data_IF_756599433300
#
_entry.id   IF_756599433300
#
_cell.length_a   1.000
_cell.length_b   1.000
_cell.length_c   1.000
_cell.angle_alpha   90.00
_cell.angle_beta   90.00
_cell.angle_gamma   90.00
#
_symmetry.space_group_name_H-M   'P 1'
#
loop_
_entity.id
_entity.type
_entity.pdbx_description
1 polymer ?
#
# COMPACT_ATOMS: atom_id res chain seq x y z
N UNK A 1 21.66 13.62 21.75
CA UNK A 1 20.71 12.98 21.08
C UNK A 1 21.53 12.43 19.34
N UNK A 2 21.84 11.91 18.97
CA UNK A 2 22.45 11.51 18.04
C UNK A 2 21.88 12.05 16.27
N UNK A 3 22.47 12.87 15.76
CA UNK A 3 21.62 12.90 14.12
C UNK A 3 22.01 11.58 13.30
N UNK A 4 21.05 11.32 12.41
CA UNK A 4 21.18 10.54 11.80
C UNK A 4 22.39 10.96 10.20
N UNK A 5 23.53 10.70 10.43
CA UNK A 5 24.12 10.93 9.99
C UNK A 5 24.36 10.49 8.09
N UNK A 6 23.83 8.85 8.13
CA UNK A 6 23.86 8.09 7.03
C UNK A 6 23.15 6.69 7.53
N UNK A 7 22.11 6.87 6.27
CA UNK A 7 21.29 5.62 6.09
C UNK A 7 21.61 5.00 5.18
N UNK A 8 21.15 3.41 5.42
CA UNK A 8 21.51 2.67 4.23
C UNK A 8 20.39 1.30 4.63
N UNK A 9 19.72 1.52 3.45
CA UNK A 9 18.70 0.22 3.56
C UNK A 9 19.22 -1.12 2.54
N UNK A 10 19.15 -2.16 3.45
CA UNK A 10 19.48 -3.52 3.08
C UNK A 10 18.79 -4.49 2.68
N UNK A 11 17.97 -5.02 1.89
CA UNK A 11 17.20 -5.94 1.61
C UNK A 11 15.83 -4.83 0.43
N UNK A 12 15.73 -5.79 -0.66
CA UNK A 12 14.61 -5.01 -1.46
C UNK A 12 13.59 -5.64 -1.08
N UNK A 13 12.37 -4.46 -0.85
CA UNK A 13 11.02 -4.86 -0.93
C UNK A 13 10.46 -5.92 -1.86
N UNK A 14 11.22 -7.24 -2.27
CA UNK A 14 11.15 -8.25 -2.88
C UNK A 14 10.81 -9.64 -1.89
N UNK A 15 9.55 -9.28 -1.99
CA UNK A 15 9.37 -10.80 -1.05
C UNK A 15 10.16 -12.16 -1.11
N UNK A 16 10.31 -12.58 -2.17
CA UNK A 16 11.50 -13.64 -2.36
C UNK A 16 13.13 -13.35 -2.05
N UNK A 17 13.57 -12.44 -1.75
CA UNK A 17 14.84 -11.79 -1.26
C UNK A 17 14.99 -12.57 -0.10
N UNK A 18 16.16 -13.28 0.20
CA UNK A 18 16.93 -13.61 1.63
C UNK A 18 17.14 -12.77 2.01
N UNK A 19 17.39 -12.55 3.66
CA UNK A 19 17.85 -11.58 4.35
C UNK A 19 18.80 -11.26 4.00
N UNK A 20 19.56 -9.99 4.13
CA UNK A 20 20.90 -9.69 3.94
C UNK A 20 22.01 -10.35 5.13
N UNK A 21 23.30 -11.11 4.67
CA UNK A 21 23.75 -11.54 5.38
C UNK A 21 24.69 -11.05 6.32
N UNK A 22 24.94 -11.57 7.46
CA UNK A 22 25.19 -11.23 8.69
C UNK A 22 26.57 -10.02 8.66
N UNK A 23 27.31 -10.31 7.31
CA UNK A 23 28.48 -10.13 6.77
C UNK A 23 29.02 -8.86 6.20
N UNK A 24 27.03 -8.50 4.85
CA UNK A 24 27.37 -7.39 4.49
C UNK A 24 26.83 -6.23 5.43
N UNK A 25 26.01 -6.70 6.29
CA UNK A 25 25.48 -5.62 7.59
C UNK A 25 26.89 -5.16 8.56
N UNK A 26 27.98 -5.79 8.70
CA UNK A 26 28.83 -5.67 9.40
C UNK A 26 30.02 -4.39 8.42
N UNK A 27 29.97 -4.61 7.55
CA UNK A 27 30.68 -3.64 6.92
C UNK A 27 30.38 -2.29 6.79
N UNK A 28 28.67 -2.11 7.01
CA UNK A 28 28.22 -1.00 7.14
C UNK A 28 28.73 -0.50 8.55
N UNK A 29 28.99 -1.17 9.23
CA UNK A 29 29.76 -0.59 10.74
C UNK A 29 28.48 0.18 11.21
N UNK A 30 27.16 -0.37 11.42
CA UNK A 30 26.30 0.46 11.98
C UNK A 30 25.62 0.81 13.23
N UNK A 31 25.67 1.66 13.63
CA UNK A 31 25.27 2.04 15.09
C UNK A 31 23.99 1.57 15.82
N UNK A 32 22.77 1.23 14.82
CA UNK A 32 21.23 0.62 15.19
C UNK A 32 21.03 -0.17 13.92
N UNK A 33 20.68 -1.17 13.85
CA UNK A 33 19.74 -1.63 13.02
C UNK A 33 18.31 -2.08 13.60
N UNK A 34 17.51 -1.77 12.38
CA UNK A 34 15.88 -1.65 12.33
C UNK A 34 15.79 -3.00 12.05
N UNK A 35 14.87 -3.59 12.52
CA UNK A 35 14.06 -4.95 11.40
C UNK A 35 12.78 -4.81 11.21
N UNK A 36 12.19 -4.39 10.53
CA UNK A 36 10.80 -4.84 9.68
C UNK A 36 10.15 -6.38 9.54
N UNK A 37 11.00 -7.01 9.47
CA UNK A 37 10.78 -8.50 8.83
C UNK A 37 12.13 -9.45 8.94
N UNK A 38 12.00 -10.44 10.39
CA UNK A 38 12.96 -11.10 11.06
C UNK A 38 12.89 -12.38 10.45
N UNK A 39 11.77 -13.10 9.91
CA UNK A 39 11.88 -14.21 9.40
C UNK A 39 13.22 -15.19 8.54
N UNK A 40 13.73 -16.15 9.21
CA UNK A 40 15.11 -16.13 8.97
C UNK A 40 16.34 -15.22 8.67
N UNK A 41 16.13 -14.37 9.75
CA UNK A 41 17.08 -13.67 10.62
C UNK A 41 17.11 -13.96 12.23
N UNK A 42 18.38 -14.27 12.60
CA UNK A 42 19.14 -14.60 14.03
C UNK A 42 19.47 -12.67 15.11
N UNK A 43 18.48 -12.59 15.54
CA UNK A 43 17.83 -11.40 16.14
C UNK A 43 19.39 -11.48 17.30
N UNK A 44 19.63 -12.48 17.65
CA UNK A 44 21.08 -12.74 18.72
C UNK A 44 22.26 -12.23 17.88
N UNK A 45 22.98 -12.80 16.36
CA UNK A 45 23.31 -12.23 15.32
C UNK A 45 23.27 -10.35 15.44
N UNK A 46 22.36 -10.59 15.07
CA UNK A 46 22.47 -8.86 14.55
C UNK A 46 22.69 -8.30 15.71
N UNK A 47 21.91 -8.50 17.32
CA UNK A 47 22.12 -7.22 18.29
C UNK A 47 24.28 -7.79 18.66
N UNK A 48 24.94 -8.75 17.92
CA UNK A 48 26.09 -8.36 18.06
C UNK A 48 26.77 -7.56 17.09
N UNK A 49 26.38 -6.95 16.43
CA UNK A 49 26.39 -6.20 15.08
C UNK A 49 26.48 -4.99 15.81
N UNK A 50 25.11 -4.58 15.94
CA UNK A 50 24.92 -3.37 17.03
C UNK A 50 23.50 -3.43 16.90
N UNK A 51 23.17 -2.53 18.57
CA UNK A 51 22.06 -2.38 19.28
C UNK A 51 20.65 -3.00 17.59
N UNK A 52 19.98 -3.64 18.21
CA UNK A 52 18.91 -4.26 16.89
C UNK A 52 17.42 -4.17 17.79
N UNK A 53 16.65 -3.37 17.02
CA UNK A 53 15.03 -3.32 16.83
C UNK A 53 14.35 -3.42 16.03
N UNK A 54 13.15 -4.39 16.61
CA UNK A 54 12.35 -5.02 15.66
C UNK A 54 11.26 -4.15 15.54
N UNK A 55 11.19 -3.82 14.43
CA UNK A 55 9.77 -2.90 14.01
C UNK A 55 8.35 -3.21 13.71
N UNK A 56 7.63 -3.84 14.41
CA UNK A 56 5.99 -4.23 14.13
C UNK A 56 5.80 -3.93 12.51
N UNK A 57 5.45 -3.79 11.76
CA UNK A 57 4.88 -3.25 10.68
C UNK A 57 3.26 -3.44 10.38
N UNK A 58 3.05 -4.53 11.10
CA UNK A 58 1.15 -4.42 11.45
C UNK A 58 0.50 -3.34 11.92
N UNK A 59 1.73 -2.71 12.66
CA UNK A 59 1.09 -1.54 13.55
C UNK A 59 1.02 -0.48 12.51
N UNK A 60 -0.17 0.35 12.96
CA UNK A 60 -0.55 1.61 12.30
C UNK A 60 0.19 2.71 12.02
N UNK A 61 0.55 3.41 10.85
CA UNK A 61 1.52 4.28 10.48
C UNK A 61 1.56 5.26 11.67
N UNK A 62 0.58 5.53 12.69
CA UNK A 62 0.57 6.69 13.16
C UNK A 62 1.67 5.83 14.29
N UNK A 63 1.57 4.31 15.11
CA UNK A 63 2.02 3.97 16.00
C UNK A 63 3.33 3.92 15.66
N UNK A 64 4.02 3.38 14.21
CA UNK A 64 5.00 3.43 13.78
C UNK A 64 6.00 4.36 13.77
N UNK A 65 5.82 5.65 13.39
CA UNK A 65 6.06 6.90 13.40
C UNK A 65 5.98 7.37 14.28
N UNK A 66 5.44 7.04 15.97
CA UNK A 66 5.56 7.69 17.28
C UNK A 66 7.10 6.64 17.62
N UNK A 67 6.95 5.75 17.52
CA UNK A 67 8.17 4.24 17.87
C UNK A 67 9.42 4.87 17.24
N UNK A 68 9.37 5.63 15.85
CA UNK A 68 10.62 6.08 15.35
C UNK A 68 11.10 7.55 16.17
N UNK A 69 9.61 8.26 16.23
CA UNK A 69 10.08 9.64 17.24
C UNK A 69 11.12 9.09 18.31
N UNK A 70 10.39 8.59 18.94
CA UNK A 70 11.03 7.87 20.64
C UNK A 70 12.58 7.57 20.50
N UNK A 71 12.67 6.71 19.30
CA UNK A 71 14.21 5.86 19.13
C UNK A 71 14.96 7.06 18.58
N UNK A 72 14.58 7.82 17.82
CA UNK A 72 15.12 8.82 17.64
C UNK A 72 15.11 10.16 18.28
N UNK A 73 14.88 10.65 19.30
CA UNK A 73 14.41 11.90 19.49
C UNK A 73 13.39 12.84 18.94
N UNK A 74 12.65 12.29 18.15
CA UNK A 74 11.85 12.88 17.60
C UNK A 74 10.35 13.12 17.38
N UNK A 75 10.08 13.01 18.40
CA UNK A 75 8.40 12.99 18.56
C UNK A 75 7.36 13.93 18.37
N UNK A 76 8.13 15.31 18.70
CA UNK A 76 7.50 16.16 18.09
C UNK A 76 7.17 16.32 16.70
N UNK A 77 8.29 15.83 15.97
CA UNK A 77 8.12 15.75 14.96
C UNK A 77 7.43 14.84 13.64
N UNK A 78 7.46 13.50 14.77
CA UNK A 78 6.55 13.00 14.65
C UNK A 78 5.08 13.01 14.60
N UNK A 79 4.69 13.59 15.80
CA UNK A 79 2.96 14.20 16.06
C UNK A 79 2.66 15.03 15.07
N UNK A 80 3.82 16.37 14.95
CA UNK A 80 3.38 17.27 13.37
C UNK A 80 3.11 16.52 12.56
N UNK A 81 3.91 15.81 11.54
CA UNK A 81 3.68 15.00 10.75
C UNK A 81 2.47 14.74 10.63
N UNK A 82 1.85 14.04 11.58
CA UNK A 82 0.73 12.75 11.45
C UNK A 82 -0.46 13.97 11.73
N UNK A 83 -0.24 14.92 12.58
CA UNK A 83 -1.45 16.10 12.55
C UNK A 83 -1.70 16.61 11.09
N UNK A 84 -0.17 16.92 10.47
CA UNK A 84 -0.34 17.95 9.10
C UNK A 84 -1.09 16.39 8.09
N UNK A 85 -0.83 15.22 7.91
CA UNK A 85 -1.09 13.98 7.36
C UNK A 85 -2.91 14.20 7.39
N UNK A 86 -3.51 14.23 8.61
CA UNK A 86 -4.63 14.20 8.64
C UNK A 86 -5.20 15.20 8.45
N UNK A 87 -4.91 16.39 8.63
CA UNK A 87 -5.55 18.12 7.79
C UNK A 87 -5.68 17.63 5.91
N UNK A 88 -4.88 17.17 5.53
CA UNK A 88 -4.07 17.26 4.36
C UNK A 88 -5.11 15.81 3.29
N UNK A 89 -5.53 14.94 4.06
CA UNK A 89 -6.54 13.94 4.04
C UNK A 89 -7.90 14.55 3.73
N UNK A 90 -8.43 15.16 4.97
CA UNK A 90 -9.58 16.03 4.64
C UNK A 90 -9.56 16.91 3.67
N UNK A 91 -8.77 17.71 3.39
CA UNK A 91 -8.90 19.00 2.20
C UNK A 91 -8.35 18.15 0.62
N UNK A 92 -8.17 16.79 0.66
CA UNK A 92 -7.73 16.38 -0.29
C UNK A 92 -9.43 15.88 -0.43
N UNK A 93 -10.11 15.06 0.33
CA UNK A 93 -11.76 14.72 0.04
C UNK A 93 -12.29 15.78 -0.16
N UNK A 94 -12.43 16.81 0.20
CA UNK A 94 -12.93 18.04 0.00
C UNK A 94 -12.72 18.46 -1.39
N UNK A 95 -11.49 18.49 -1.61
CA UNK A 95 -11.04 19.02 -3.30
C UNK A 95 -11.55 17.59 -4.33
N UNK A 96 -12.15 16.57 -3.63
CA UNK A 96 -12.47 15.35 -4.78
C UNK A 96 -14.10 15.27 -4.30
N UNK A 97 -14.92 15.98 -3.86
CA UNK A 97 -16.25 16.13 -3.39
C UNK A 97 -16.77 15.62 -5.09
N UNK A 98 -16.51 16.58 -5.71
CA UNK A 98 -17.58 16.35 -7.38
C UNK A 98 -17.06 15.18 -8.23
N UNK A 99 -16.20 14.12 -7.77
CA UNK A 99 -15.46 13.76 -8.85
C UNK A 99 -16.28 12.64 -8.79
N UNK A 100 -16.95 11.93 -7.65
CA UNK A 100 -18.02 10.94 -6.85
C UNK A 100 -19.39 11.41 -5.92
N UNK A 101 -19.98 10.50 -6.16
CA UNK A 101 -21.41 10.35 -5.70
C UNK A 101 -21.43 10.12 -4.45
N UNK A 102 -21.96 10.82 -3.84
CA UNK A 102 -21.64 10.08 -1.84
C UNK A 102 -22.56 8.88 -2.22
N UNK A 103 -21.89 8.22 -1.17
CA UNK A 103 -22.32 6.93 -0.61
C UNK A 103 -21.49 5.94 -1.52
N UNK A 104 -21.11 6.09 -3.20
CA UNK A 104 -20.55 5.61 -4.11
C UNK A 104 -19.47 4.56 -3.30
N UNK A 105 -19.43 3.27 -3.60
CA UNK A 105 -18.72 2.02 -3.01
C UNK A 105 -17.60 1.98 -3.76
N UNK A 106 -16.13 1.41 -2.96
CA UNK A 106 -14.99 1.18 -4.22
C UNK A 106 -14.37 0.09 -3.72
N UNK A 107 -13.75 -0.85 -4.49
CA UNK A 107 -13.22 -1.56 -4.51
C UNK A 107 -11.83 -1.67 -4.76
N UNK A 108 -10.18 -2.75 -4.36
CA UNK A 108 -9.05 -2.27 -4.26
C UNK A 108 -8.97 -3.86 -4.58
N UNK A 109 -8.49 -4.08 -6.03
CA UNK A 109 -7.86 -6.10 -6.65
C UNK A 109 -6.40 -5.50 -6.41
N UNK A 110 -6.00 -6.77 -6.23
CA UNK A 110 -4.47 -7.14 -6.50
C UNK A 110 -4.53 -8.77 -7.37
N UNK A 111 -4.08 -8.85 -8.25
CA UNK A 111 -3.51 -9.88 -8.97
C UNK A 111 -2.18 -10.35 -8.73
N UNK A 112 -2.01 -11.12 -7.49
CA UNK A 112 -0.22 -11.67 -7.07
C UNK A 112 0.17 -12.53 -7.75
N UNK A 113 1.69 -12.70 -7.65
CA UNK A 113 2.40 -13.28 -7.98
C UNK A 113 2.32 -14.55 -7.85
N UNK A 114 1.43 -15.41 -7.31
CA UNK A 114 0.94 -16.60 -6.99
C UNK A 114 -0.04 -17.03 -7.68
N UNK A 115 -0.60 -16.90 -8.71
CA UNK A 115 -1.91 -16.78 -9.42
C UNK A 115 -3.04 -16.45 -8.55
N UNK A 116 -3.42 -15.70 -7.68
CA UNK A 116 -4.33 -15.50 -7.41
C UNK A 116 -5.13 -14.05 -7.44
N UNK A 117 -6.52 -13.64 -7.03
CA UNK A 117 -7.25 -12.61 -7.05
C UNK A 117 -7.38 -12.30 -5.53
N UNK A 118 -7.03 -10.91 -5.30
CA UNK A 118 -7.20 -10.38 -3.79
C UNK A 118 -8.11 -9.44 -3.76
N UNK A 119 -9.19 -9.61 -2.84
CA UNK A 119 -9.92 -8.08 -2.73
C UNK A 119 -9.03 -7.75 -1.19
N UNK A 120 -8.32 -6.40 -1.57
CA UNK A 120 -8.10 -5.53 -0.10
C UNK A 120 -9.04 -5.08 0.80
N UNK A 121 -9.01 -5.09 2.08
CA UNK A 121 -9.79 -4.89 2.74
C UNK A 121 -9.53 -3.53 3.02
N UNK A 122 -8.61 -4.06 4.95
CA UNK A 122 -8.12 -3.56 5.95
C UNK A 122 -6.74 -2.61 5.83
N UNK A 123 -5.85 -2.84 4.81
CA UNK A 123 -4.86 -2.87 4.49
C UNK A 123 -4.70 -2.15 3.17
N UNK A 124 -3.49 -1.74 3.08
CA UNK A 124 -3.27 -0.37 1.70
C UNK A 124 -3.97 0.30 0.96
N UNK A 125 -4.54 0.23 0.04
CA UNK A 125 -4.95 1.61 -1.13
C UNK A 125 -6.35 1.84 0.22
N UNK A 126 -7.06 0.59 0.37
CA UNK A 126 -8.03 0.67 1.11
C UNK A 126 -8.30 1.63 2.50
N UNK A 127 -6.93 1.81 2.97
CA UNK A 127 -6.70 2.70 4.25
C UNK A 127 -6.96 4.23 3.66
N UNK A 128 -6.82 4.43 2.81
CA UNK A 128 -7.07 6.45 1.76
C UNK A 128 -8.13 5.93 1.73
N UNK A 129 -8.99 4.93 0.57
CA UNK A 129 -10.39 5.49 0.18
C UNK A 129 -11.39 4.99 1.00
N UNK A 130 -11.17 4.30 1.72
CA UNK A 130 -12.79 4.09 2.86
C UNK A 130 -12.48 5.19 3.92
N UNK A 131 -13.20 6.48 3.88
CA UNK A 131 -13.23 7.57 4.82
C UNK A 131 -14.72 8.04 4.44
N UNK A 132 -14.64 8.76 6.02
CA UNK A 132 -16.36 9.67 5.70
C UNK A 132 -16.79 10.32 4.55
N UNK A 133 -15.46 11.30 4.25
CA UNK A 133 -15.77 11.96 3.10
C UNK A 133 -15.22 10.98 1.72
N UNK A 134 -15.36 9.71 1.71
CA UNK A 134 -14.87 9.54 0.45
C UNK A 134 -15.51 8.39 0.04
N UNK A 135 -14.89 7.04 -0.17
CA UNK A 135 -15.68 5.74 -0.87
C UNK A 135 -16.15 5.19 0.45
N UNK A 136 -16.98 4.41 0.67
CA UNK A 136 -17.25 3.34 1.45
C UNK A 136 -16.79 2.15 1.05
N UNK A 137 -16.19 0.64 1.42
CA UNK A 137 -16.63 -0.35 0.99
C UNK A 137 -17.88 -1.23 0.58
N UNK A 138 -18.00 -2.10 -0.33
CA UNK A 138 -18.62 -2.57 -0.27
C UNK A 138 -19.25 -3.45 0.85
N UNK A 139 -20.81 -4.07 0.98
CA UNK A 139 -21.12 -4.91 1.62
C UNK A 139 -20.45 -6.00 2.00
N UNK A 140 -19.73 -6.78 1.38
CA UNK A 140 -18.83 -7.86 1.42
C UNK A 140 -17.77 -7.51 1.53
N UNK A 141 -16.73 -6.44 1.56
CA UNK A 141 -15.30 -6.09 1.93
C UNK A 141 -15.76 -5.14 3.90
N UNK A 142 -16.89 -5.02 3.71
CA UNK A 142 -17.38 -4.39 5.00
C UNK A 142 -17.27 -5.50 5.90
N UNK A 143 -18.02 -6.29 5.59
CA UNK A 143 -18.21 -7.60 6.28
C UNK A 143 -16.80 -8.43 6.45
N UNK A 144 -15.56 -8.51 5.84
CA UNK A 144 -14.46 -8.73 5.80
C UNK A 144 -13.56 -8.23 6.97
N UNK A 145 -13.80 -6.83 6.90
CA UNK A 145 -13.07 -5.72 7.66
C UNK A 145 -13.75 -5.74 9.33
N UNK A 146 -14.27 -5.75 9.65
CA UNK A 146 -15.48 -6.33 10.73
C UNK A 146 -15.01 -7.44 11.26
N UNK A 147 -14.66 -8.61 10.69
CA UNK A 147 -14.06 -9.67 11.44
C UNK A 147 -12.34 -9.51 11.33
N UNK A 148 -11.74 -8.23 10.47
CA UNK A 148 -10.23 -8.55 11.69
C UNK A 148 -9.46 -8.83 9.85
N UNK A 149 -9.87 -9.00 8.51
CA UNK A 149 -9.40 -9.15 7.22
C UNK A 149 -8.56 -8.26 7.11
N UNK A 150 -7.41 -8.28 6.79
CA UNK A 150 -6.79 -7.67 5.60
C UNK A 150 -6.97 -7.52 4.44
N UNK A 151 -6.98 -8.45 3.89
CA UNK A 151 -7.02 -9.05 2.30
C UNK A 151 -7.62 -10.17 2.36
N UNK A 152 -8.63 -10.77 1.49
CA UNK A 152 -9.16 -12.32 1.27
C UNK A 152 -8.59 -12.37 -0.70
N UNK A 153 -8.42 -13.61 -0.46
CA UNK A 153 -8.22 -14.78 -2.10
C UNK A 153 -9.69 -15.09 -2.23
N UNK A 154 -10.18 -14.21 -3.69
CA UNK A 154 -11.19 -14.98 -4.14
C UNK A 154 -11.19 -15.70 -5.56
N UNK A 155 -12.10 -16.35 -5.99
CA UNK A 155 -12.20 -16.95 -7.33
C UNK A 155 -13.05 -15.70 -8.02
N UNK A 156 -12.61 -15.68 -9.60
CA UNK A 156 -13.31 -14.80 -10.64
C UNK A 156 -14.70 -14.64 -10.71
N UNK A 157 -15.26 -15.95 -9.91
CA UNK A 157 -16.75 -16.08 -10.28
C UNK A 157 -17.49 -15.35 -9.22
N UNK A 158 -16.77 -15.26 -7.97
CA UNK A 158 -17.65 -14.14 -6.65
C UNK A 158 -16.90 -12.72 -7.03
N UNK A 159 -16.22 -12.05 -7.78
CA UNK A 159 -15.89 -10.62 -8.25
C UNK A 159 -17.39 -9.68 -8.09
N UNK A 160 -18.39 -10.55 -8.41
CA UNK A 160 -19.55 -9.63 -8.31
C UNK A 160 -20.28 -9.28 -7.10
N UNK A 161 -19.88 -10.28 -6.07
CA UNK A 161 -20.00 -10.09 -4.87
C UNK A 161 -19.22 -8.82 -4.22
N UNK A 162 -17.94 -8.84 -4.76
CA UNK A 162 -17.20 -7.70 -3.77
C UNK A 162 -16.77 -6.85 -3.99
N UNK A 163 -17.11 -6.22 -5.30
CA UNK A 163 -16.91 -5.41 -6.13
C UNK A 163 -17.80 -4.17 -6.23
N UNK A 164 -17.66 -3.23 -5.57
CA UNK A 164 -18.32 -1.49 -5.63
C UNK A 164 -18.54 -1.24 -6.99
N UNK A 165 -19.14 0.39 -6.77
CA UNK A 165 -19.09 1.34 -7.83
C UNK A 165 -18.20 1.32 -8.61
N UNK A 166 -16.93 1.06 -8.02
CA UNK A 166 -15.59 1.61 -8.65
C UNK A 166 -14.85 0.28 -8.66
N UNK A 167 -14.12 0.55 -9.28
CA UNK A 167 -12.92 -0.90 -8.96
C UNK A 167 -11.14 0.15 -9.10
N UNK A 168 -10.60 -0.37 -8.33
CA UNK A 168 -9.27 -0.20 -8.12
C UNK A 168 -8.10 -1.01 -8.25
N UNK A 169 -7.12 -0.97 -9.54
CA UNK A 169 -6.85 -2.25 -10.04
C UNK A 169 -5.11 -1.78 -9.27
N UNK A 170 -4.40 -2.56 -8.31
CA UNK A 170 -3.40 -2.52 -8.28
C UNK A 170 -2.29 -3.45 -9.26
N UNK A 171 -1.52 -2.78 -10.24
CA UNK A 171 -0.81 -3.27 -11.33
C UNK A 171 0.58 -3.44 -10.97
N UNK A 172 0.62 -4.35 -11.42
CA UNK A 172 2.38 -4.27 -10.52
C UNK A 172 2.97 -4.44 -12.42
N UNK A 173 2.18 -3.63 -13.14
CA UNK A 173 3.15 -3.22 -14.76
C UNK A 173 3.15 -1.92 -14.62
N UNK A 174 2.44 -0.65 -14.08
CA UNK A 174 2.49 1.04 -13.66
C UNK A 174 3.47 1.28 -12.92
N UNK A 175 4.21 0.42 -12.00
CA UNK A 175 5.15 1.04 -12.07
C UNK A 175 6.40 1.53 -11.95
N UNK A 176 6.61 0.33 -13.47
CA UNK A 176 7.75 0.83 -14.57
C UNK A 176 9.01 -0.51 -13.99
N UNK A 177 8.16 -1.27 -12.85
CA UNK A 177 9.38 -2.32 -12.51
C UNK A 177 8.26 -3.55 -11.99
N UNK A 178 9.04 -4.27 -13.26
CA UNK A 178 8.11 -5.83 -13.38
C UNK A 178 9.43 -7.06 -12.99
N UNK A 179 8.88 -7.26 -11.69
CA UNK A 179 9.43 -8.36 -10.59
C UNK A 179 9.57 -9.84 -11.56
N UNK A 180 8.40 -9.71 -12.05
CA UNK A 180 7.92 -11.43 -12.99
C UNK A 180 7.36 -10.88 -14.02
N UNK A 181 8.47 -11.42 -15.59
CA UNK A 181 7.53 -10.86 -16.45
C UNK A 181 6.22 -11.09 -17.29
N UNK A 182 5.67 -12.64 -16.53
CA UNK A 182 4.60 -12.93 -16.90
C UNK A 182 3.21 -12.27 -15.99
N UNK A 183 3.91 -11.24 -15.65
CA UNK A 183 2.82 -10.44 -14.57
C UNK A 183 1.99 -9.36 -14.95
N UNK A 184 2.04 -9.25 -16.18
CA UNK A 184 0.92 -8.41 -17.44
C UNK A 184 0.32 -9.81 -18.23
N UNK A 185 0.55 -10.35 -18.64
CA UNK A 185 0.00 -11.81 -19.21
C UNK A 185 -0.88 -12.12 -18.24
N UNK A 186 -0.43 -12.24 -16.91
CA UNK A 186 -1.54 -12.72 -16.27
C UNK A 186 -2.87 -11.84 -15.51
N UNK A 187 -2.04 -10.43 -15.35
CA UNK A 187 -3.56 -9.12 -14.93
C UNK A 187 -4.08 -9.00 -16.49
N UNK A 188 -3.76 -9.31 -17.44
CA UNK A 188 -4.62 -9.31 -18.82
C UNK A 188 -5.76 -10.71 -18.45
N UNK A 189 -5.13 -11.94 -18.47
CA UNK A 189 -5.76 -13.14 -18.50
C UNK A 189 -6.73 -13.04 -17.96
N UNK A 190 -7.39 -12.88 -16.45
CA UNK A 190 -8.48 -12.63 -16.00
C UNK A 190 -8.91 -11.75 -15.97
N UNK A 191 -8.67 -10.36 -16.47
CA UNK A 191 -9.73 -9.62 -16.88
C UNK A 191 -10.24 -9.86 -18.29
N UNK A 192 -9.92 -10.63 -19.32
CA UNK A 192 -10.40 -11.81 -20.28
C UNK A 192 -12.00 -12.09 -20.32
N UNK A 193 -11.99 -12.53 -19.09
CA UNK A 193 -13.17 -13.21 -18.43
C UNK A 193 -14.52 -12.72 -18.94
N UNK A 194 -15.37 -13.01 -18.42
CA UNK A 194 -16.85 -12.54 -18.42
C UNK A 194 -17.68 -12.65 -17.30
N UNK A 195 -16.86 -12.79 -16.09
CA UNK A 195 -17.08 -12.46 -14.55
C UNK A 195 -16.14 -10.75 -14.73
N UNK A 196 -15.47 -10.72 -15.61
CA UNK A 196 -14.60 -9.63 -14.74
C UNK A 196 -15.41 -8.09 -16.31
N UNK A 197 -15.66 -8.59 -17.73
CA UNK A 197 -15.88 -7.61 -18.13
C UNK A 197 -18.09 -7.71 -17.87
N UNK A 198 -18.47 -8.47 -17.48
CA UNK A 198 -19.87 -7.85 -17.04
C UNK A 198 -20.22 -7.15 -16.11
N UNK A 199 -19.07 -7.11 -15.10
CA UNK A 199 -19.27 -6.53 -13.98
C UNK A 199 -19.85 -4.58 -14.39
N UNK A 200 -20.69 -4.00 -13.92
CA UNK A 200 -21.58 -3.27 -13.73
C UNK A 200 -20.58 -1.75 -13.74
N UNK A 201 -18.99 -1.78 -12.70
CA UNK A 201 -17.95 -1.10 -12.76
C UNK A 201 -16.79 -0.83 -14.06
N UNK A 202 -17.22 -2.16 -14.60
CA UNK A 202 -16.26 -2.29 -16.07
C UNK A 202 -17.11 -1.71 -16.92
N UNK A 203 -17.99 -2.18 -17.23
CA UNK A 203 -19.16 -1.72 -18.20
C UNK A 203 -19.18 0.07 -18.51
N UNK A 204 -19.17 0.33 -17.42
CA UNK A 204 -19.37 2.00 -16.95
C UNK A 204 -17.85 2.61 -16.95
N UNK A 205 -17.03 2.07 -17.16
CA UNK A 205 -15.46 2.81 -17.07
C UNK A 205 -15.26 3.15 -16.20
N UNK A 206 -15.58 2.90 -14.79
CA UNK A 206 -15.44 3.02 -13.04
C UNK A 206 -13.82 2.00 -13.01
N UNK A 207 -13.01 1.91 -13.64
CA UNK A 207 -12.00 1.60 -13.32
C UNK A 207 -10.71 1.84 -13.52
N UNK A 208 -9.71 1.88 -12.63
CA UNK A 208 -8.62 2.88 -12.27
C UNK A 208 -7.35 1.62 -12.43
N UNK A 209 -6.38 1.56 -12.86
CA UNK A 209 -5.46 0.97 -12.55
C UNK A 209 -4.09 1.92 -12.08
N UNK A 210 -3.48 1.83 -10.88
CA UNK A 210 -2.83 2.21 -10.03
C UNK A 210 -1.03 1.58 -9.35
N UNK A 211 -0.20 2.31 -9.60
CA UNK A 211 0.84 0.97 -8.92
C UNK A 211 0.98 0.50 -7.79
N UNK A 212 1.64 -0.42 -7.39
CA UNK A 212 2.36 -1.18 -6.49
C UNK A 212 2.36 -0.23 -5.17
N UNK A 213 2.78 0.86 -5.45
CA UNK A 213 3.15 1.84 -4.72
C UNK A 213 2.04 2.61 -3.92
N UNK A 214 0.90 2.42 -4.30
CA UNK A 214 -1.22 2.87 -3.71
C UNK A 214 -1.08 2.29 -2.85
N UNK A 215 -0.35 1.17 -2.96
CA UNK A 215 -0.81 0.07 -1.92
C UNK A 215 -0.02 -0.26 -0.24
N UNK A 216 1.07 0.78 -0.90
CA UNK A 216 2.13 0.38 0.29
C UNK A 216 1.82 1.70 1.57
N UNK A 217 2.43 1.77 3.01
CA UNK A 217 1.83 1.96 3.65
C UNK A 217 2.67 2.96 4.38
N UNK A 218 4.11 3.10 4.07
CA UNK A 218 4.97 4.22 4.45
C UNK A 218 4.48 5.75 4.31
N UNK A 219 4.91 6.37 5.40
CA UNK A 219 4.66 7.54 4.96
C UNK A 219 4.91 8.82 4.01
N UNK A 220 5.64 8.18 3.10
CA UNK A 220 6.02 8.79 1.41
C UNK A 220 4.96 8.13 0.64
N UNK A 221 4.93 7.27 0.61
CA UNK A 221 3.72 6.42 -0.42
C UNK A 221 2.65 6.54 -0.22
N UNK A 222 2.34 7.33 1.41
CA UNK A 222 1.09 7.84 1.53
C UNK A 222 0.60 9.02 1.07
N UNK A 223 1.83 10.05 1.00
CA UNK A 223 1.49 11.24 0.84
C UNK A 223 1.22 11.27 -0.65
N UNK A 224 2.47 10.28 -1.48
CA UNK A 224 2.24 10.48 -3.01
C UNK A 224 0.39 9.81 -3.20
N UNK A 225 0.04 8.81 -2.14
CA UNK A 225 -1.46 8.62 -2.89
C UNK A 225 -2.09 10.15 -3.13
N UNK A 226 -2.20 10.44 -1.49
CA UNK A 226 -2.66 11.77 -1.09
C UNK A 226 -2.81 13.29 -2.37
N UNK A 227 -1.66 12.91 -2.95
CA UNK A 227 -1.32 13.72 -3.96
C UNK A 227 -1.82 13.29 -5.40
N UNK A 228 -1.89 12.07 -5.69
CA UNK A 228 -2.14 11.58 -7.17
C UNK A 228 -3.52 11.39 -6.85
N UNK A 229 -4.33 10.79 -6.31
CA UNK A 229 -5.73 10.08 -6.12
C UNK A 229 -6.39 11.66 -6.76
N UNK A 230 -6.89 12.83 -6.19
CA UNK A 230 -7.54 13.83 -7.16
C UNK A 230 -7.79 14.14 -8.45
N UNK A 231 -6.53 13.88 -9.06
CA UNK A 231 -6.28 13.84 -10.41
C UNK A 231 -6.71 12.36 -11.29
N UNK A 232 -6.23 11.22 -10.24
CA UNK A 232 -6.62 9.55 -10.71
C UNK A 232 -8.36 10.01 -11.11
N UNK A 233 -9.10 10.50 -9.51
CA UNK A 233 -10.63 10.38 -9.80
C UNK A 233 -11.20 11.34 -11.10
N UNK A 234 -10.50 12.51 -11.20
CA UNK A 234 -10.93 13.25 -12.42
C UNK A 234 -10.65 12.09 -13.75
N UNK A 235 -9.61 11.89 -13.65
CA UNK A 235 -9.20 11.30 -14.96
C UNK A 235 -8.74 9.88 -14.75
N UNK A 236 -9.66 8.66 -15.35
CA UNK A 236 -9.35 7.54 -14.61
C UNK A 236 -8.55 6.67 -15.70
N UNK A 237 -8.06 7.60 -16.58
CA UNK A 237 -7.05 7.34 -17.78
C UNK A 237 -6.15 7.30 -17.90
N UNK A 238 -5.53 8.48 -17.20
CA UNK A 238 -4.53 8.75 -17.51
C UNK A 238 -3.07 8.99 -16.39
N UNK A 239 -3.44 7.86 -15.66
CA UNK A 239 -1.57 7.51 -15.02
C UNK A 239 -0.90 7.30 -15.86
N UNK A 240 0.18 7.40 -16.13
CA UNK A 240 0.93 7.17 -17.55
C UNK A 240 2.19 7.28 -16.74
N UNK A 241 3.25 6.33 -16.23
CA UNK A 241 4.43 6.15 -16.52
C UNK A 241 5.18 7.44 -15.62
N UNK A 242 4.90 8.14 -15.21
CA UNK A 242 5.68 9.64 -14.57
C UNK A 242 5.22 10.19 -13.13
N UNK A 243 4.71 9.56 -12.41
CA UNK A 243 3.88 9.29 -11.09
C UNK A 243 5.13 9.28 -10.22
N UNK A 244 6.42 9.16 -10.28
CA UNK A 244 7.47 8.65 -9.28
C UNK A 244 8.55 10.32 -9.24
N UNK A 245 8.41 11.77 -9.51
CA UNK A 245 9.05 12.87 -9.64
C UNK A 245 8.34 13.76 -8.60
N UNK A 246 7.92 13.15 -7.95
CA UNK A 246 7.63 14.54 -7.05
C UNK A 246 7.74 14.56 -5.81
#
# INVERSE_FOLDING_TARGET
MGSIHRYHSIGKHNRNQLPPKPEEIRKLKPDLILVGNYYGISLDEMNTIAPTIVLDRDQTLGSRLRTLGQIFGKEHEAEHWLIRYDAMVEYMWEVCKDAFVPGETATVLVYDNDDRLYVMASQGLPNTLYHANGFSPSLEVAACIEQGEAFISIEERDLERYVGDRIFIISATRDGYVDDPTSYERERSWMESPYWRDLPAVCNGKVSHVGQHWNMEGALERMHVLHALPELLRNPTMVTRDDKRI
#
